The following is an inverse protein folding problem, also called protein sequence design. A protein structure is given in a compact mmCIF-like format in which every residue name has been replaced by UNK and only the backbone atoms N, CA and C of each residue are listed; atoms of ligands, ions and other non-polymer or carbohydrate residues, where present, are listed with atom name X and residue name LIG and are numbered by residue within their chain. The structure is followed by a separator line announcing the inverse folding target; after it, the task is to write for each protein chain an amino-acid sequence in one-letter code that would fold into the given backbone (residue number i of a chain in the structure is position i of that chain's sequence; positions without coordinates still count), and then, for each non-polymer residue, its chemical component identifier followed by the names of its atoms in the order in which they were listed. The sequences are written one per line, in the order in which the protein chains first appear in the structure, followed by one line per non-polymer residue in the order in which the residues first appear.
data_IF_732369707590
#
_entry.id   IF_732369707590
#
_cell.length_a   1.000
_cell.length_b   1.000
_cell.length_c   1.000
_cell.angle_alpha   90.00
_cell.angle_beta   90.00
_cell.angle_gamma   90.00
#
_symmetry.space_group_name_H-M   'P 1'
#
loop_
_entity.id
_entity.type
_entity.pdbx_description
1 polymer ?
#
# COMPACT_ATOMS: atom_id res chain seq x y z
N UNK A 1 0.95 12.86 -24.88
CA UNK A 1 1.09 12.14 -22.47
C UNK A 1 0.15 11.01 -23.59
N UNK A 2 0.52 9.72 -23.41
CA UNK A 2 -0.08 8.44 -23.97
C UNK A 2 -0.35 7.99 -22.45
N UNK A 3 -1.70 6.76 -22.99
CA UNK A 3 -2.07 6.16 -21.43
C UNK A 3 -1.47 5.29 -20.55
N UNK A 4 -0.10 4.89 -21.19
CA UNK A 4 0.88 4.10 -20.74
C UNK A 4 1.69 5.14 -20.23
N UNK A 5 1.72 6.41 -20.03
CA UNK A 5 2.72 7.35 -19.47
C UNK A 5 2.23 7.79 -17.98
N UNK A 6 0.67 7.45 -17.98
CA UNK A 6 -0.29 7.36 -16.64
C UNK A 6 -0.25 6.29 -16.04
N UNK A 7 0.46 5.50 -15.80
CA UNK A 7 0.38 4.32 -15.55
C UNK A 7 1.42 3.94 -14.58
N UNK A 8 2.00 3.70 -13.15
CA UNK A 8 2.68 3.17 -12.27
C UNK A 8 2.63 2.15 -12.44
N UNK A 9 3.70 1.86 -13.19
CA UNK A 9 4.43 -0.16 -13.47
C UNK A 9 5.15 -0.33 -12.19
N UNK A 10 5.97 0.18 -12.07
CA UNK A 10 7.31 0.03 -11.24
C UNK A 10 7.22 0.90 -10.02
N UNK A 11 7.33 0.61 -8.73
CA UNK A 11 7.26 0.59 -7.58
C UNK A 11 7.98 0.16 -6.45
N UNK A 12 8.71 -0.38 -6.59
CA UNK A 12 10.39 -0.70 -5.72
C UNK A 12 11.47 -0.56 -5.92
N UNK A 13 11.75 0.68 -6.96
CA UNK A 13 13.00 0.84 -7.46
C UNK A 13 12.63 2.75 -7.34
N UNK A 14 11.90 3.43 -6.02
CA UNK A 14 11.21 4.72 -6.16
C UNK A 14 12.89 4.94 -5.35
N UNK A 15 13.14 6.46 -5.83
CA UNK A 15 14.18 7.11 -4.73
C UNK A 15 13.69 7.20 -3.09
N UNK A 16 13.37 6.16 -2.25
CA UNK A 16 12.89 5.92 -0.86
C UNK A 16 13.38 5.73 -0.31
N UNK A 17 14.47 6.34 0.99
CA UNK A 17 15.30 5.96 1.63
C UNK A 17 14.75 4.72 2.84
N UNK A 18 15.16 3.53 2.76
CA UNK A 18 14.74 2.21 3.20
C UNK A 18 16.22 1.61 4.27
N UNK A 19 15.42 1.23 5.44
CA UNK A 19 16.16 0.61 6.56
C UNK A 19 17.02 -1.07 6.19
N UNK A 20 16.06 -1.27 5.22
CA UNK A 20 16.10 -2.51 5.18
C UNK A 20 15.49 -2.74 3.53
N UNK A 21 15.35 -4.20 2.89
CA UNK A 21 15.54 -4.31 1.76
C UNK A 21 13.81 -4.15 1.60
N UNK A 22 13.45 -3.37 0.26
CA UNK A 22 11.99 -3.22 -0.01
C UNK A 22 11.33 -4.29 -0.48
N UNK A 23 10.21 -4.61 0.46
CA UNK A 23 9.85 -5.47 0.61
C UNK A 23 8.46 -5.54 -0.82
N UNK A 24 8.77 -6.15 -1.46
CA UNK A 24 8.15 -5.91 -3.25
C UNK A 24 7.15 -7.04 -3.41
N UNK A 25 5.62 -6.98 -3.56
CA UNK A 25 4.35 -7.55 -3.74
C UNK A 25 4.29 -7.75 -4.73
N UNK A 26 3.20 -8.09 -5.53
CA UNK A 26 2.85 -8.39 -7.24
C UNK A 26 2.60 -6.51 -7.53
N UNK A 27 1.77 -5.80 -6.72
CA UNK A 27 0.89 -4.78 -6.62
C UNK A 27 1.26 -3.76 -5.62
N UNK A 28 2.13 -3.82 -4.96
CA UNK A 28 2.21 -3.20 -3.77
C UNK A 28 3.96 -3.21 -2.91
N UNK A 29 4.43 -2.02 -2.82
CA UNK A 29 6.16 -2.27 -2.10
C UNK A 29 6.08 -1.35 -0.83
N UNK A 30 7.22 -1.83 -0.01
CA UNK A 30 6.71 -1.32 1.48
C UNK A 30 8.47 -1.43 1.63
N UNK A 31 8.26 0.24 1.60
CA UNK A 31 9.92 0.83 2.00
C UNK A 31 9.55 0.83 3.61
N UNK A 32 10.60 0.24 4.27
CA UNK A 32 10.79 0.29 5.72
C UNK A 32 11.33 1.76 6.40
N UNK A 33 10.78 1.88 6.90
CA UNK A 33 11.94 3.16 7.06
C UNK A 33 13.15 2.66 8.55
N UNK A 34 14.34 4.13 8.30
CA UNK A 34 14.88 3.42 9.75
C UNK A 34 14.27 4.24 10.87
N UNK A 35 14.87 3.86 12.09
CA UNK A 35 14.43 3.75 13.44
C UNK A 35 14.67 5.20 13.68
N UNK A 36 15.73 6.12 12.75
CA UNK A 36 15.88 7.70 13.04
C UNK A 36 14.48 8.33 12.08
N UNK A 37 14.44 8.08 10.51
CA UNK A 37 13.21 8.51 9.84
C UNK A 37 12.17 8.15 10.22
N UNK A 38 11.22 7.07 11.13
CA UNK A 38 10.34 7.03 12.00
C UNK A 38 10.19 8.25 13.38
N UNK A 39 11.01 8.12 13.99
CA UNK A 39 11.37 9.42 14.55
C UNK A 39 11.02 10.37 14.70
N UNK A 40 11.53 10.46 13.50
CA UNK A 40 11.87 11.95 13.15
C UNK A 40 10.41 12.46 12.12
N UNK A 41 9.54 11.61 11.37
CA UNK A 41 8.74 12.00 10.35
C UNK A 41 7.76 12.01 11.53
N UNK A 42 7.36 10.61 12.91
CA UNK A 42 6.63 11.53 13.87
C UNK A 42 6.34 11.98 14.37
N UNK A 43 7.12 13.06 14.74
CA UNK A 43 7.68 14.25 15.52
C UNK A 43 7.40 15.36 14.42
N UNK A 44 8.09 15.43 13.36
CA UNK A 44 7.32 16.86 12.37
C UNK A 44 5.62 16.43 11.89
N UNK A 45 5.53 15.57 11.76
CA UNK A 45 3.64 14.82 11.67
C UNK A 45 3.05 15.22 12.71
N UNK A 46 3.23 14.82 13.96
CA UNK A 46 2.80 14.60 15.04
C UNK A 46 1.61 13.28 15.19
N UNK A 47 2.39 12.55 14.29
CA UNK A 47 1.40 11.26 14.34
C UNK A 47 0.94 11.04 16.00
N UNK A 48 -0.36 10.00 16.48
CA UNK A 48 -0.72 9.55 17.54
C UNK A 48 -0.23 8.21 17.76
N UNK A 49 1.17 7.92 17.85
CA UNK A 49 1.91 6.73 17.78
C UNK A 49 3.18 6.84 18.73
N UNK A 50 3.74 5.84 19.52
CA UNK A 50 4.66 5.95 20.10
C UNK A 50 6.10 6.89 19.21
N UNK A 51 6.40 7.34 19.97
CA UNK A 51 7.66 8.22 19.15
C UNK A 51 9.05 7.24 18.67
N UNK A 52 9.29 6.13 18.84
CA UNK A 52 9.62 4.97 18.44
C UNK A 52 8.90 4.02 17.52
N UNK A 53 8.19 4.56 17.03
CA UNK A 53 7.01 3.29 16.36
C UNK A 53 7.55 3.19 15.37
N UNK A 54 7.69 1.96 14.61
CA UNK A 54 8.52 1.84 13.02
C UNK A 54 7.48 2.26 12.51
N UNK A 55 7.79 3.18 10.77
CA UNK A 55 7.08 3.73 10.27
C UNK A 55 7.42 2.86 8.72
N UNK A 56 6.52 2.84 7.83
CA UNK A 56 6.56 2.45 6.27
C UNK A 56 6.02 3.09 5.69
N UNK A 57 6.84 3.39 4.43
CA UNK A 57 5.78 4.06 3.40
C UNK A 57 5.31 2.76 2.23
N UNK A 58 4.03 2.57 2.03
CA UNK A 58 3.23 1.75 0.76
C UNK A 58 3.03 2.58 0.44
N UNK A 59 3.56 1.99 -0.85
CA UNK A 59 3.37 2.33 -2.88
C UNK A 59 2.55 1.73 -3.71
N UNK A 60 1.52 1.39 -3.74
CA UNK A 60 0.56 0.81 -4.76
C UNK A 60 0.76 1.10 -6.39
N UNK A 61 1.12 0.22 -7.15
CA UNK A 61 1.01 0.24 -8.46
C UNK A 61 -0.45 -0.19 -9.16
N UNK A 62 0.06 0.56 -10.31
CA UNK A 62 -1.47 0.37 -11.61
C UNK A 62 -1.31 -1.01 -12.49
N UNK A 63 -0.57 -2.23 -11.95
CA UNK A 63 -0.44 -3.01 -12.49
C UNK A 63 -1.64 -4.16 -12.12
N UNK A 64 -1.85 -5.05 -13.16
CA UNK A 64 -2.90 -6.18 -12.86
C UNK A 64 -2.07 -6.78 -12.75
N UNK A 65 -2.29 -8.32 -11.39
CA UNK A 65 -2.41 -9.41 -11.04
C UNK A 65 -3.32 -10.13 -11.16
N UNK A 66 -3.11 -11.45 -12.04
CA UNK A 66 -4.46 -12.60 -12.23
C UNK A 66 -3.56 -13.61 -12.50
N UNK A 67 -4.07 -14.85 -11.85
CA UNK A 67 -3.60 -16.34 -12.10
C UNK A 67 -2.21 -16.09 -11.64
N UNK A 68 -1.84 -16.07 -10.54
CA UNK A 68 -0.48 -15.12 -10.19
C UNK A 68 0.58 -14.66 -11.16
N UNK A 69 0.55 -14.06 -11.99
CA UNK A 69 1.05 -13.40 -13.37
C UNK A 69 0.82 -11.93 -13.14
N UNK A 70 2.02 -11.21 -13.42
CA UNK A 70 1.69 -9.81 -13.65
C UNK A 70 1.50 -9.70 -15.72
N UNK A 71 0.10 -9.18 -15.66
CA UNK A 71 -0.01 -8.92 -17.10
C UNK A 71 0.29 -7.36 -17.64
N UNK A 72 0.55 -7.59 -18.44
CA UNK A 72 1.56 -6.89 -19.54
C UNK A 72 0.74 -6.68 -20.68
N UNK A 73 0.36 -4.79 -20.72
CA UNK A 73 -0.62 -4.59 -21.87
C UNK A 73 -0.21 -4.46 -23.08
N UNK A 74 -0.59 -4.69 -24.44
CA UNK A 74 -0.37 -4.03 -25.53
C UNK A 74 0.19 -2.25 -25.85
N UNK A 75 1.44 -1.91 -26.39
CA UNK A 75 1.89 -0.84 -26.17
C UNK A 75 2.70 -0.68 -25.19
N UNK A 76 3.09 -1.02 -24.95
CA UNK A 76 4.20 -1.20 -22.82
C UNK A 76 3.08 -0.40 -22.00
N UNK A 77 1.58 -0.48 -21.91
CA UNK A 77 0.98 -0.53 -20.98
C UNK A 77 0.53 -1.88 -20.31
N UNK A 78 1.31 -1.33 -18.48
CA UNK A 78 2.00 -2.24 -17.91
C UNK A 78 1.22 -1.83 -16.34
N UNK A 79 -0.17 -1.83 -17.10
CA UNK A 79 -1.19 -1.84 -15.81
C UNK A 79 -2.65 -0.88 -16.47
N UNK A 80 -3.30 -0.24 -15.63
CA UNK A 80 -4.33 0.29 -15.87
C UNK A 80 -4.41 1.57 -15.38
N UNK A 81 -4.81 2.88 -15.59
CA UNK A 81 -4.43 4.43 -15.19
C UNK A 81 -5.30 4.40 -13.88
N UNK A 82 -4.74 5.10 -12.84
CA UNK A 82 -6.01 4.92 -11.61
C UNK A 82 -6.22 4.31 -10.84
N UNK A 83 -5.85 2.49 -11.22
CA UNK A 83 -6.28 1.51 -10.78
C UNK A 83 -5.69 1.11 -9.30
N UNK A 84 -4.22 1.52 -9.29
CA UNK A 84 -3.69 1.95 -7.57
C UNK A 84 -4.56 2.41 -6.75
N UNK A 85 -4.96 3.94 -7.18
CA UNK A 85 -5.70 4.87 -6.60
C UNK A 85 -6.57 4.57 -6.54
N UNK A 86 -7.35 3.89 -6.96
CA UNK A 86 -8.67 3.36 -6.77
C UNK A 86 -9.03 2.01 -5.55
N UNK A 87 -7.93 0.94 -5.96
CA UNK A 87 -7.89 0.10 -4.61
C UNK A 87 -7.25 0.57 -3.30
N UNK A 88 -6.55 1.86 -3.58
CA UNK A 88 -6.33 2.51 -2.04
C UNK A 88 -7.08 3.26 -1.37
N UNK A 89 -8.53 3.75 -2.42
CA UNK A 89 -9.31 4.40 -2.05
C UNK A 89 -10.44 3.68 -1.15
N UNK A 90 -10.66 2.72 -2.11
CA UNK A 90 -11.75 1.28 -1.62
C UNK A 90 -11.19 0.87 -0.18
N UNK A 91 -9.73 0.52 -0.39
CA UNK A 91 -9.37 -0.19 0.89
C UNK A 91 -9.10 0.79 2.40
N UNK A 92 -8.90 1.98 1.88
CA UNK A 92 -8.71 2.86 3.18
C UNK A 92 -10.41 3.29 3.70
N UNK A 93 -11.33 3.10 2.65
CA UNK A 93 -13.02 3.25 3.12
C UNK A 93 -12.90 2.20 4.11
N UNK A 94 -12.46 1.02 3.98
CA UNK A 94 -13.11 -0.04 4.81
C UNK A 94 -12.56 -0.24 5.64
N UNK A 95 -11.25 0.07 6.42
CA UNK A 95 -10.17 0.50 7.40
C UNK A 95 -10.78 1.34 8.71
N UNK A 96 -11.23 2.93 8.15
CA UNK A 96 -11.46 3.70 8.31
C UNK A 96 -13.38 3.58 8.83
N UNK A 97 -14.02 2.79 7.82
CA UNK A 97 -15.36 2.11 8.52
C UNK A 97 -15.32 1.15 9.85
N UNK A 98 -14.14 0.25 9.95
CA UNK A 98 -13.98 -0.61 10.91
C UNK A 98 -13.40 0.08 12.45
N UNK A 99 -12.52 1.27 11.98
CA UNK A 99 -11.96 2.45 13.05
C UNK A 99 -13.47 2.98 13.75
N UNK A 100 -14.09 3.13 12.89
CA UNK A 100 -15.47 4.10 13.30
C UNK A 100 -16.50 3.64 13.79
N UNK A 101 -16.46 2.07 13.73
CA UNK A 101 -17.56 1.11 14.46
C UNK A 101 -16.57 0.93 15.47
N UNK A 102 -15.56 0.74 15.82
CA UNK A 102 -15.05 0.42 16.79
C UNK A 102 -14.25 -1.31 17.27
N UNK A 103 -14.76 -2.00 15.76
CA UNK A 103 -14.41 -3.17 15.64
C UNK A 103 -12.60 -3.54 15.26
N UNK A 104 -12.13 -2.49 14.52
CA UNK A 104 -10.16 -2.15 14.48
C UNK A 104 -10.11 -0.76 14.30
N UNK A 105 -8.64 -1.11 14.57
CA UNK A 105 -7.43 0.19 14.63
C UNK A 105 -7.32 -0.22 13.48
N UNK A 106 -6.72 1.07 12.21
CA UNK A 106 -6.42 1.15 11.27
C UNK A 106 -4.74 1.76 11.18
N UNK A 107 -4.11 0.77 11.01
CA UNK A 107 -2.37 1.14 10.90
C UNK A 107 -1.96 2.28 9.84
N UNK A 108 -2.76 3.17 9.01
CA UNK A 108 -2.91 3.98 7.85
C UNK A 108 -2.64 5.35 9.09
N UNK A 109 -1.49 6.22 8.93
CA UNK A 109 -1.53 6.99 9.68
C UNK A 109 -1.85 8.61 8.74
N UNK A 110 -0.93 8.02 7.51
CA UNK A 110 -1.51 9.37 6.80
C UNK A 110 -1.17 8.80 4.79
N UNK A 111 -2.77 9.56 4.34
CA UNK A 111 -2.21 9.53 2.76
C UNK A 111 -2.21 10.62 1.95
N UNK A 112 -0.44 10.63 2.01
CA UNK A 112 -0.10 11.90 1.48
C UNK A 112 -0.25 12.05 -0.09
N UNK A 113 -0.11 10.76 -0.79
CA UNK A 113 -0.70 10.78 -2.18
C UNK A 113 -1.39 9.28 -2.39
N UNK A 114 -2.54 9.78 -3.51
CA UNK A 114 -3.05 8.48 -3.66
C UNK A 114 -2.70 7.14 -3.72
N UNK A 115 -1.69 7.25 -4.25
CA UNK A 115 -0.75 5.88 -4.47
C UNK A 115 -0.05 5.53 -3.11
N UNK A 116 -0.03 6.60 -2.25
CA UNK A 116 1.07 6.38 -1.05
C UNK A 116 0.22 6.57 0.16
N UNK A 117 0.59 5.36 1.16
CA UNK A 117 0.20 5.54 2.49
C UNK A 117 1.74 5.70 3.64
N UNK A 118 1.28 6.15 4.67
CA UNK A 118 2.64 6.31 5.44
C UNK A 118 1.81 5.27 6.89
N UNK A 119 2.40 4.21 6.73
CA UNK A 119 2.05 3.21 8.02
C UNK A 119 2.81 3.22 8.93
N UNK A 120 2.10 2.70 10.33
CA UNK A 120 2.70 2.17 11.18
C UNK A 120 3.06 0.35 11.20
N UNK A 121 3.92 -0.33 11.44
CA UNK A 121 4.34 -1.48 11.46
C UNK A 121 3.11 -1.76 12.59
N UNK A 122 2.42 -3.47 11.99
CA UNK A 122 1.30 -4.15 12.48
C UNK A 122 2.12 -5.60 12.61
N UNK A 123 2.04 -6.38 13.47
CA UNK A 123 2.49 -7.50 13.81
C UNK A 123 1.15 -8.28 13.03
N UNK A 124 1.64 -8.91 12.05
CA UNK A 124 0.63 -9.64 11.13
C UNK A 124 -0.38 -11.02 11.94
N UNK A 125 -1.20 -11.37 11.54
CA UNK A 125 -2.15 -12.80 12.10
C UNK A 125 -1.46 -13.55 10.41
N UNK A 126 -0.75 -14.68 11.03
CA UNK A 126 -0.45 -15.43 9.70
C UNK A 126 -1.35 -16.33 8.65
N UNK A 127 -3.02 -15.53 8.78
CA UNK A 127 -4.00 -16.91 8.35
C UNK A 127 -4.54 -15.81 7.45
N UNK A 128 -4.55 -15.82 5.92
CA UNK A 128 -5.64 -15.64 5.19
C UNK A 128 -7.03 -16.21 5.31
N UNK A 129 -7.67 -14.85 5.81
CA UNK A 129 -9.58 -15.13 5.85
C UNK A 129 -10.00 -14.44 4.73
N UNK A 130 -10.78 -15.50 4.13
CA UNK A 130 -11.84 -14.97 2.91
C UNK A 130 -12.97 -15.09 3.16
N UNK A 131 -13.64 -14.24 2.93
CA UNK A 131 -15.12 -14.16 3.13
C UNK A 131 -15.71 -14.33 1.80
N UNK A 132 -16.77 -15.15 1.44
CA UNK A 132 -17.77 -15.16 0.29
C UNK A 132 -18.76 -15.55 0.29
N UNK A 133 -20.00 -14.78 -0.50
CA UNK A 133 -21.67 -15.23 0.24
C UNK A 133 -21.76 -16.37 -1.52
N UNK A 134 -20.73 -16.41 -1.93
CA UNK A 134 -20.79 -17.27 -2.78
C UNK A 134 -19.85 -18.40 -2.65
N UNK A 135 -20.54 -19.63 -3.26
CA UNK A 135 -19.23 -20.86 -3.64
C UNK A 135 -18.36 -20.39 -4.93
N UNK A 136 -17.39 -19.75 -4.87
CA UNK A 136 -16.68 -19.38 -6.38
C UNK A 136 -16.31 -20.63 -7.01
N UNK A 137 -16.96 -20.46 -8.53
CA UNK A 137 -16.50 -21.55 -9.43
C UNK A 137 -15.03 -22.42 -9.38
N UNK A 138 -14.98 -23.32 -9.94
CA UNK A 138 -13.86 -23.81 -9.97
C UNK A 138 -13.07 -23.11 -11.27
#
# INVERSE_FOLDING_TARGET
MSLADKVLAVNDDLRIRSGQPVHSGKVRSVYWLTEADSSRLIAQRGYDVAADAPLAIMVISDRISAFDCIWHGEGGMNGVPGKGAALNAISNHWFRRFQEQGLAESHILEIPHPLVWIVQKARPVMIEAIARQYIPGS
#
